data_IF_960325133474
#
_entry.id   IF_960325133474
#
_cell.length_a   1.000
_cell.length_b   1.000
_cell.length_c   1.000
_cell.angle_alpha   90.00
_cell.angle_beta   90.00
_cell.angle_gamma   90.00
#
_symmetry.space_group_name_H-M   'P 1'
#
loop_
_entity.id
_entity.type
_entity.pdbx_description
1 polymer ?
#
# COMPACT_ATOMS: atom_id res chain seq x y z
N UNK A 1 3.97 1.61 1.41
CA UNK A 1 4.20 2.58 0.38
C UNK A 1 3.31 3.55 0.66
N UNK A 2 2.17 2.94 0.48
CA UNK A 2 0.79 3.87 0.71
C UNK A 2 0.51 4.33 2.24
N UNK A 3 0.64 3.23 2.72
CA UNK A 3 0.46 2.95 4.24
C UNK A 3 1.63 4.00 5.22
N UNK A 4 2.93 4.28 4.49
CA UNK A 4 3.17 6.02 4.95
C UNK A 4 2.97 6.65 4.78
N UNK A 5 2.28 7.57 3.81
CA UNK A 5 1.87 8.28 3.13
C UNK A 5 1.05 9.26 4.35
N UNK A 6 0.19 8.69 5.21
CA UNK A 6 -0.99 9.14 6.06
C UNK A 6 -2.13 9.96 5.68
N UNK A 7 -3.06 9.88 6.44
CA UNK A 7 -4.18 10.52 5.47
C UNK A 7 -4.08 11.78 5.48
N UNK A 8 -3.62 12.62 5.54
CA UNK A 8 -3.52 14.46 5.35
C UNK A 8 -3.26 14.14 4.12
N UNK A 9 -2.37 13.09 3.31
CA UNK A 9 -1.06 13.21 2.19
C UNK A 9 -1.88 12.60 0.69
N UNK A 10 -2.73 11.67 0.78
CA UNK A 10 -3.59 10.78 -0.26
C UNK A 10 -3.99 11.83 -1.11
N UNK A 11 -4.18 12.73 -1.64
CA UNK A 11 -4.45 13.72 -2.78
C UNK A 11 -3.69 13.89 -3.26
N UNK A 12 -2.11 14.59 -2.59
CA UNK A 12 -0.76 14.94 -2.91
C UNK A 12 0.02 13.44 -3.50
N UNK A 13 -0.35 12.65 -2.74
CA UNK A 13 -0.02 11.38 -3.69
C UNK A 13 -0.47 10.58 -5.10
N UNK A 14 -1.96 11.55 -4.77
CA UNK A 14 -1.93 10.90 -6.38
C UNK A 14 -2.03 12.10 -7.51
N UNK A 15 -1.86 13.06 -6.91
CA UNK A 15 -1.81 14.29 -8.09
C UNK A 15 -0.09 13.96 -8.54
N UNK A 16 0.84 13.44 -7.34
CA UNK A 16 2.11 13.10 -8.18
C UNK A 16 2.05 11.91 -9.39
N UNK A 17 1.27 11.05 -9.08
CA UNK A 17 0.89 9.90 -9.39
C UNK A 17 0.74 10.42 -11.26
N UNK A 18 -0.61 11.05 -11.24
CA UNK A 18 -0.94 11.66 -11.99
C UNK A 18 -0.18 12.49 -13.01
N UNK A 19 0.49 13.19 -12.55
CA UNK A 19 1.89 14.08 -12.66
C UNK A 19 2.54 13.57 -13.80
N UNK A 20 3.01 12.15 -13.14
CA UNK A 20 4.43 11.44 -13.63
C UNK A 20 3.91 10.09 -14.74
N UNK A 21 2.60 10.05 -14.68
CA UNK A 21 2.17 8.71 -15.68
C UNK A 21 2.32 8.98 -16.72
N UNK A 22 2.56 8.75 -17.69
CA UNK A 22 2.94 9.25 -19.17
C UNK A 22 0.93 8.73 -19.34
N UNK A 23 0.38 9.20 -21.17
CA UNK A 23 -1.21 9.29 -21.04
C UNK A 23 -1.73 7.81 -21.80
N UNK A 24 -0.86 6.66 -21.77
CA UNK A 24 -1.35 5.26 -21.60
C UNK A 24 -0.96 4.62 -20.47
N UNK A 25 -0.22 5.15 -19.56
CA UNK A 25 0.46 4.07 -18.35
C UNK A 25 -0.59 3.78 -17.96
N UNK A 26 -0.20 3.01 -16.97
CA UNK A 26 -0.65 1.77 -16.04
C UNK A 26 0.33 2.23 -14.59
N UNK A 27 -0.88 2.60 -13.37
CA UNK A 27 -0.37 2.29 -11.68
C UNK A 27 -0.92 1.44 -11.37
N UNK A 28 -0.24 0.61 -10.82
CA UNK A 28 -0.46 -0.99 -10.12
C UNK A 28 0.02 -0.73 -8.36
N UNK A 29 -1.18 0.05 -7.89
CA UNK A 29 -1.06 0.25 -6.55
C UNK A 29 -1.76 -0.80 -5.72
N UNK A 30 -0.44 -1.78 -4.53
CA UNK A 30 -1.30 -2.35 -3.47
C UNK A 30 -1.01 -1.68 -2.11
N UNK A 31 -1.93 -1.96 -1.62
CA UNK A 31 -1.58 -1.41 0.00
C UNK A 31 -3.15 -2.21 0.76
N UNK A 32 -2.12 -2.08 2.42
CA UNK A 32 -3.10 -2.85 3.44
C UNK A 32 -3.83 -1.78 3.78
N UNK A 33 -5.09 -2.22 4.00
CA UNK A 33 -6.52 -1.58 4.67
C UNK A 33 -7.23 -1.55 5.87
N UNK A 34 -7.72 -0.99 6.47
CA UNK A 34 -8.59 -1.11 6.93
C UNK A 34 -9.74 -0.70 6.83
N UNK A 35 -11.10 -1.67 7.54
CA UNK A 35 -11.98 -1.63 7.06
C UNK A 35 -12.67 -0.01 7.60
N UNK A 36 -13.77 0.12 6.36
CA UNK A 36 -13.87 1.75 6.87
C UNK A 36 -14.68 2.22 7.61
N UNK A 37 -15.52 1.10 8.57
CA UNK A 37 -16.07 1.13 9.82
C UNK A 37 -14.97 1.56 11.09
N UNK A 38 -14.32 1.31 10.92
CA UNK A 38 -13.08 0.88 11.79
C UNK A 38 -11.99 2.49 11.66
N UNK A 39 -11.86 3.04 10.21
CA UNK A 39 -11.00 3.78 9.79
C UNK A 39 -10.47 5.09 10.77
N UNK A 40 -11.66 5.81 11.13
CA UNK A 40 -11.50 6.90 11.71
C UNK A 40 -11.18 6.97 13.22
N UNK A 41 -11.26 5.32 13.98
CA UNK A 41 -10.55 4.97 15.15
C UNK A 41 -9.73 5.55 15.17
N UNK A 42 -8.80 3.94 14.11
CA UNK A 42 -7.71 3.58 13.72
C UNK A 42 -6.63 4.68 13.83
N UNK A 43 -7.40 5.62 12.65
CA UNK A 43 -6.23 7.04 12.49
C UNK A 43 -5.86 7.82 13.88
N UNK A 44 -6.72 7.48 14.73
CA UNK A 44 -6.53 8.59 16.08
C UNK A 44 -6.03 7.47 17.29
N UNK A 45 -5.77 6.42 16.49
CA UNK A 45 -5.46 5.13 18.08
C UNK A 45 -3.83 5.46 17.57
N UNK A 46 -3.15 4.53 19.04
CA UNK A 46 -1.82 3.71 18.93
C UNK A 46 -1.92 2.52 18.82
N UNK A 47 -1.73 1.48 18.35
CA UNK A 47 -1.70 -0.04 18.63
C UNK A 47 -0.30 -0.45 18.24
N UNK A 48 -0.33 -1.86 19.08
CA UNK A 48 0.98 -2.87 19.18
C UNK A 48 2.18 -2.55 17.56
N UNK A 49 1.06 -2.15 16.80
CA UNK A 49 2.09 -1.64 15.41
C UNK A 49 2.69 -0.94 15.09
N UNK A 50 1.81 0.13 15.55
CA UNK A 50 2.73 2.27 15.66
C UNK A 50 3.37 2.21 16.67
N UNK A 51 3.39 1.54 17.52
CA UNK A 51 4.15 1.59 19.01
C UNK A 51 5.94 0.71 18.42
N UNK A 52 5.51 -0.66 18.31
CA UNK A 52 6.97 -1.50 18.06
C UNK A 52 7.58 -2.02 16.58
N UNK A 53 6.48 -1.86 15.58
CA UNK A 53 7.07 -2.06 14.17
C UNK A 53 6.81 -0.75 13.55
N UNK A 54 6.04 0.13 13.19
CA UNK A 54 5.95 0.34 12.18
C UNK A 54 5.74 2.49 12.72
N UNK A 55 6.28 2.35 13.54
CA UNK A 55 5.96 4.36 13.65
C UNK A 55 5.79 4.90 12.53
N UNK A 56 4.62 6.08 13.08
CA UNK A 56 4.22 6.56 11.72
C UNK A 56 3.48 6.10 10.86
N UNK A 57 3.47 4.82 10.72
CA UNK A 57 2.46 4.50 9.98
C UNK A 57 0.63 4.61 9.92
N UNK A 58 -0.28 4.96 9.02
CA UNK A 58 -1.72 4.45 8.80
C UNK A 58 -2.06 3.81 7.88
N UNK A 59 -2.55 2.75 7.95
CA UNK A 59 -3.65 1.64 7.23
C UNK A 59 -4.48 2.87 6.70
N UNK A 60 -4.90 3.15 5.17
CA UNK A 60 -6.28 3.51 4.78
C UNK A 60 -7.01 2.85 4.38
N UNK A 61 -8.10 3.48 4.34
CA UNK A 61 -9.45 2.52 4.24
C UNK A 61 -9.41 2.66 2.77
N UNK A 62 -10.32 1.44 1.96
CA UNK A 62 -10.66 1.59 1.06
C UNK A 62 -10.95 2.87 0.34
N UNK A 63 -11.92 3.62 0.93
CA UNK A 63 -12.79 4.57 0.85
C UNK A 63 -11.82 6.11 0.65
N UNK A 64 -10.87 5.66 1.58
CA UNK A 64 -10.07 6.93 1.50
C UNK A 64 -9.37 7.09 0.40
N UNK A 65 -8.47 5.80 0.03
CA UNK A 65 -8.17 5.92 -1.24
C UNK A 65 -8.37 6.10 -2.49
N UNK A 66 -9.92 5.92 -2.76
CA UNK A 66 -10.91 6.35 -4.05
C UNK A 66 -11.05 7.36 -3.86
N UNK A 67 -11.38 8.34 -2.69
CA UNK A 67 -11.75 9.35 -2.75
C UNK A 67 -10.73 10.41 -2.70
N UNK A 68 -9.67 9.88 -2.17
CA UNK A 68 -8.20 11.02 -2.24
C UNK A 68 -8.33 10.76 -3.54
N UNK A 69 -8.17 9.84 -4.40
CA UNK A 69 -7.72 10.11 -6.21
C UNK A 69 -8.52 10.53 -6.54
N UNK A 70 -9.98 10.15 -6.61
CA UNK A 70 -10.61 10.95 -7.38
C UNK A 70 -10.91 12.25 -7.37
N UNK A 71 -10.52 13.23 -6.45
CA UNK A 71 -10.59 14.53 -5.82
C UNK A 71 -9.17 15.17 -6.45
N UNK A 72 -8.17 14.56 -6.62
CA UNK A 72 -7.27 14.85 -6.77
C UNK A 72 -6.14 14.74 -8.38
N UNK A 73 -6.43 13.63 -8.72
CA UNK A 73 -5.89 13.42 -10.19
C UNK A 73 -7.02 12.72 -11.12
N UNK A 74 -6.61 12.45 -12.50
CA UNK A 74 -7.42 12.01 -13.36
C UNK A 74 -7.59 10.69 -13.33
N UNK A 75 -7.03 10.00 -12.75
CA UNK A 75 -7.28 8.34 -12.48
C UNK A 75 -8.49 7.59 -12.48
N UNK A 76 -8.66 6.56 -13.18
CA UNK A 76 -9.60 6.22 -13.05
C UNK A 76 -8.98 4.82 -12.58
N UNK A 77 -9.80 3.79 -11.72
CA UNK A 77 -9.66 2.53 -11.29
C UNK A 77 -10.18 1.23 -12.60
N UNK A 78 -9.59 0.69 -13.14
CA UNK A 78 -9.58 -0.32 -14.28
C UNK A 78 -10.42 -1.63 -12.99
N UNK A 79 -9.72 -1.97 -12.67
CA UNK A 79 -9.38 -3.37 -11.90
C UNK A 79 -9.24 -3.32 -10.36
N UNK A 80 -10.11 -4.09 -9.72
CA UNK A 80 -9.39 -3.87 -8.14
C UNK A 80 -9.64 -5.32 -7.52
N UNK A 81 -8.88 -5.92 -6.66
CA UNK A 81 -9.02 -7.12 -5.82
C UNK A 81 -8.39 -6.94 -4.45
N UNK A 82 -8.72 -7.72 -3.33
CA UNK A 82 -9.01 -8.03 -2.02
C UNK A 82 -8.07 -9.46 -2.35
N UNK A 83 -6.79 -9.14 -2.18
CA UNK A 83 -5.56 -10.52 -2.07
C UNK A 83 -4.89 -10.48 -0.41
N UNK A 84 -5.96 -10.10 0.56
CA UNK A 84 -5.68 -9.77 1.94
C UNK A 84 -5.64 -11.94 2.45
N UNK A 85 -6.13 -12.67 1.64
CA UNK A 85 -6.22 -13.68 2.15
C UNK A 85 -5.01 -14.70 1.82
N UNK A 86 -4.42 -14.16 1.15
CA UNK A 86 -2.73 -14.15 0.62
C UNK A 86 -2.22 -14.14 1.50
N UNK A 87 -2.50 -12.96 2.06
CA UNK A 87 -1.34 -12.03 3.58
C UNK A 87 -1.23 -12.90 4.31
N UNK A 88 -2.76 -13.71 4.88
CA UNK A 88 -2.56 -14.38 5.87
C UNK A 88 -1.74 -15.61 5.50
N UNK A 89 -1.60 -15.96 4.71
CA UNK A 89 -0.85 -17.26 4.33
C UNK A 89 0.72 -17.00 4.58
N UNK A 90 1.66 -16.04 3.83
CA UNK A 90 2.60 -15.42 3.40
C UNK A 90 2.99 -15.08 4.79
N UNK A 91 2.29 -14.18 5.59
CA UNK A 91 2.66 -14.45 7.27
C UNK A 91 2.68 -15.48 8.15
N UNK A 92 2.33 -16.45 7.80
CA UNK A 92 2.49 -17.69 8.28
C UNK A 92 4.06 -18.81 7.92
N UNK A 93 3.99 -18.78 6.53
CA UNK A 93 5.25 -19.15 6.32
C UNK A 93 6.66 -17.98 6.64
N UNK A 94 6.40 -16.35 6.67
CA UNK A 94 7.12 -16.12 7.28
C UNK A 94 7.70 -15.98 8.69
N UNK A 95 6.55 -16.23 9.76
CA UNK A 95 6.97 -16.62 11.28
C UNK A 95 7.53 -17.93 11.08
N UNK A 96 6.79 -19.09 10.49
CA UNK A 96 7.87 -19.84 10.24
C UNK A 96 9.39 -20.13 9.87
N UNK A 97 9.52 -19.37 8.78
CA UNK A 97 11.21 -19.40 8.26
C UNK A 97 11.94 -18.48 9.71
N UNK A 98 11.42 -17.54 10.27
CA UNK A 98 11.70 -16.45 11.24
C UNK A 98 12.21 -17.42 12.18
N UNK A 99 11.20 -18.07 12.82
CA UNK A 99 11.21 -19.20 14.06
C UNK A 99 12.40 -20.39 13.58
N UNK A 100 12.40 -20.52 12.52
CA UNK A 100 13.19 -21.63 12.41
C UNK A 100 14.71 -21.21 12.57
N UNK A 101 14.88 -19.61 12.16
CA UNK A 101 16.45 -19.16 12.08
C UNK A 101 16.55 -18.60 13.34
N UNK A 102 16.16 -18.98 14.55
CA UNK A 102 16.14 -18.46 15.55
C UNK A 102 17.22 -18.04 16.13
N UNK A 103 18.55 -19.14 16.05
CA UNK A 103 19.82 -18.89 16.10
C UNK A 103 20.53 -18.01 15.59
N UNK A 104 20.57 -18.12 14.30
CA UNK A 104 21.04 -17.09 13.08
C UNK A 104 21.01 -15.67 13.79
N UNK A 105 19.36 -15.54 14.00
CA UNK A 105 19.21 -14.12 14.61
C UNK A 105 19.89 -13.79 15.96
N UNK A 106 19.56 -14.45 16.52
CA UNK A 106 20.50 -14.16 18.15
C UNK A 106 22.04 -14.03 18.58
N UNK A 107 22.41 -14.64 17.37
CA UNK A 107 24.08 -14.80 16.65
C UNK A 107 24.24 -13.52 15.57
N UNK A 108 23.18 -12.19 15.18
CA UNK A 108 23.38 -11.11 15.05
C UNK A 108 23.10 -10.20 16.00
N UNK A 109 22.57 -10.46 16.86
CA UNK A 109 22.82 -9.46 18.33
C UNK A 109 21.36 -9.19 18.75
N UNK A 110 20.25 -10.22 18.01
CA UNK A 110 18.90 -10.14 18.28
C UNK A 110 17.98 -10.98 19.57
N UNK A 111 18.35 -9.99 20.80
CA UNK A 111 17.62 -10.84 21.85
C UNK A 111 16.32 -10.82 21.83
N UNK A 112 16.34 -12.22 23.04
CA UNK A 112 14.77 -12.42 22.93
C UNK A 112 13.69 -11.47 23.16
N UNK A 113 13.45 -10.35 23.63
CA UNK A 113 12.98 -9.68 23.56
C UNK A 113 12.41 -8.96 21.72
N UNK A 114 12.80 -9.10 21.10
CA UNK A 114 13.49 -8.57 19.69
C UNK A 114 12.64 -10.13 19.07
N UNK A 115 12.45 -10.84 19.31
CA UNK A 115 12.09 -12.47 18.59
C UNK A 115 10.39 -12.45 19.13
N UNK A 116 10.01 -12.60 20.43
CA UNK A 116 9.15 -12.47 21.04
C UNK A 116 8.20 -11.53 20.73
N UNK A 117 8.56 -9.89 20.07
CA UNK A 117 7.97 -8.62 19.30
C UNK A 117 7.81 -9.56 18.34
N UNK A 118 8.64 -10.06 17.11
CA UNK A 118 8.60 -10.25 15.97
C UNK A 118 7.59 -11.13 16.07
N UNK A 119 7.49 -12.36 16.40
CA UNK A 119 6.55 -13.45 16.26
C UNK A 119 5.21 -13.24 16.84
N UNK A 120 5.52 -12.16 17.68
CA UNK A 120 3.71 -11.68 17.86
C UNK A 120 3.48 -10.70 17.08
N UNK A 121 3.85 -10.14 16.06
CA UNK A 121 3.77 -9.41 14.89
C UNK A 121 3.27 -9.92 14.22
N UNK A 122 3.51 -11.16 14.08
CA UNK A 122 3.16 -12.00 12.66
C UNK A 122 2.06 -12.82 12.81
N UNK A 123 1.54 -13.55 14.58
CA UNK A 123 0.16 -14.05 14.75
C UNK A 123 -0.76 -12.61 14.91
N UNK A 124 -0.17 -11.56 15.31
CA UNK A 124 -0.86 -10.26 15.40
C UNK A 124 -1.78 -9.76 14.26
N UNK A 125 -1.06 -10.08 12.90
CA UNK A 125 -1.74 -9.59 11.54
C UNK A 125 -2.35 -10.79 11.00
N UNK A 126 -1.96 -11.83 11.44
CA UNK A 126 -2.33 -13.26 10.56
C UNK A 126 -3.69 -13.09 11.52
N UNK A 127 -3.75 -13.22 12.16
CA UNK A 127 -5.52 -12.43 13.03
C UNK A 127 -6.16 -11.76 12.57
N UNK A 128 -5.31 -10.61 12.40
CA UNK A 128 -5.90 -9.55 11.18
C UNK A 128 -6.65 -10.01 9.94
N UNK A 129 -5.96 -10.19 9.67
CA UNK A 129 -6.24 -10.60 8.12
C UNK A 129 -7.25 -12.04 7.89
N UNK A 130 -6.75 -12.96 9.08
CA UNK A 130 -7.92 -13.76 8.59
C UNK A 130 -9.30 -13.92 9.19
N UNK A 131 -9.32 -12.80 10.32
CA UNK A 131 -10.78 -11.77 10.67
C UNK A 131 -11.34 -10.99 10.00
N UNK A 132 -10.82 -11.03 8.92
CA UNK A 132 -10.91 -9.43 7.65
C UNK A 132 -11.30 -8.07 8.38
N UNK A 133 -10.66 -8.44 9.71
CA UNK A 133 -9.93 -6.90 10.17
C UNK A 133 -9.26 -5.56 9.65
N UNK A 134 -8.31 -6.72 8.40
CA UNK A 134 -7.18 -6.26 7.89
C UNK A 134 -7.77 -6.08 6.34
N UNK A 135 -7.90 -5.30 5.33
CA UNK A 135 -7.63 -6.07 3.83
C UNK A 135 -6.32 -5.84 2.93
N UNK A 136 -5.83 -6.41 2.19
CA UNK A 136 -5.06 -6.19 1.07
C UNK A 136 -5.51 -5.71 -0.35
N UNK A 137 -5.51 -4.94 -0.84
CA UNK A 137 -5.93 -4.07 -2.37
C UNK A 137 -4.94 -4.63 -3.10
N UNK A 138 -5.46 -4.87 -4.29
CA UNK A 138 -4.56 -4.52 -5.24
C UNK A 138 -5.49 -3.43 -6.28
N UNK A 139 -5.11 -2.79 -6.75
CA UNK A 139 -5.47 -1.86 -7.75
C UNK A 139 -4.97 -1.42 -9.15
N UNK A 140 -5.53 -1.40 -10.39
CA UNK A 140 -5.14 -1.12 -11.37
C UNK A 140 -5.36 0.24 -11.90
N UNK A 141 -4.81 1.31 -12.35
CA UNK A 141 -5.60 2.55 -12.53
C UNK A 141 -5.17 3.15 -13.55
N UNK A 142 -5.66 3.91 -14.66
CA UNK A 142 -5.18 4.50 -15.97
C UNK A 142 -4.90 6.19 -16.08
N UNK A 143 -4.82 6.79 -16.74
CA UNK A 143 -5.33 8.66 -16.79
C UNK A 143 -6.97 8.11 -17.86
N UNK A 144 -7.66 8.92 -17.23
CA UNK A 144 -9.20 9.31 -18.00
C UNK A 144 -8.97 10.04 -19.23
N UNK A 145 -8.69 10.06 -20.25
CA UNK A 145 -8.59 10.99 -21.50
C UNK A 145 -10.22 11.76 -21.33
N UNK A 146 -10.89 12.56 -20.98
CA UNK A 146 -12.11 13.34 -21.11
C UNK A 146 -12.20 13.38 -22.75
N UNK A 147 -10.66 13.68 -23.41
CA UNK A 147 -11.18 13.59 -24.70
C UNK A 147 -12.10 12.80 -25.43
N UNK A 148 -12.57 11.28 -25.28
CA UNK A 148 -12.74 10.54 -26.02
C UNK A 148 -14.17 10.27 -26.38
N UNK A 149 -15.43 11.63 -25.52
CA UNK A 149 -16.55 12.00 -25.68
C UNK A 149 -17.33 12.18 -27.07
N UNK A 150 -16.18 12.71 -27.82
CA UNK A 150 -16.82 13.13 -29.10
C UNK A 150 -16.47 12.26 -30.58
N UNK A 151 -15.85 11.15 -30.32
CA UNK A 151 -15.86 10.04 -31.66
C UNK A 151 -17.05 8.98 -31.70
N UNK A 152 -17.69 8.96 -32.21
CA UNK A 152 -18.34 7.66 -32.14
C UNK A 152 -17.39 6.42 -32.98
N UNK A 153 -17.64 5.21 -32.06
CA UNK A 153 -17.84 4.19 -32.48
C UNK A 153 -16.56 3.63 -32.11
N UNK A 154 -17.49 2.27 -31.50
CA UNK A 154 -16.87 0.91 -31.38
C UNK A 154 -17.13 0.13 -29.97
N UNK A 155 -17.58 -0.24 -28.98
CA UNK A 155 -17.24 -0.96 -27.81
C UNK A 155 -16.24 -2.01 -28.12
N UNK A 156 -15.81 -2.58 -29.07
CA UNK A 156 -15.11 -3.35 -29.39
C UNK A 156 -13.72 -3.28 -29.37
N UNK A 157 -13.23 -1.67 -29.03
CA UNK A 157 -12.03 -1.31 -29.14
C UNK A 157 -11.08 -2.05 -27.96
N UNK A 158 -12.08 -1.45 -26.68
CA UNK A 158 -11.83 -1.97 -25.48
C UNK A 158 -11.13 -3.15 -24.72
N UNK A 159 -11.95 -4.34 -25.60
CA UNK A 159 -11.39 -5.84 -25.22
C UNK A 159 -10.13 -6.32 -25.60
N UNK A 160 -9.71 -5.37 -26.66
CA UNK A 160 -8.07 -5.07 -26.83
C UNK A 160 -7.35 -5.20 -26.15
N UNK A 161 -7.20 -4.33 -25.27
CA UNK A 161 -6.22 -3.71 -24.40
C UNK A 161 -5.50 -4.21 -23.60
N UNK A 162 -6.19 -5.16 -22.46
CA UNK A 162 -5.89 -5.62 -21.45
C UNK A 162 -4.65 -6.40 -21.45
N UNK A 163 -4.23 -7.01 -22.83
CA UNK A 163 -3.65 -8.25 -23.03
C UNK A 163 -1.90 -7.57 -22.99
N UNK A 164 -1.49 -5.82 -23.48
CA UNK A 164 -0.02 -5.68 -23.15
C UNK A 164 -0.09 -4.19 -22.58
N UNK A 165 0.37 -3.98 -21.32
CA UNK A 165 2.25 -3.60 -21.40
C UNK A 165 2.50 -3.92 -20.09
N UNK A 166 4.06 -4.50 -19.67
CA UNK A 166 4.81 -4.65 -18.48
C UNK A 166 5.75 -3.95 -19.42
N UNK A 167 6.10 -2.84 -18.69
CA UNK A 167 7.72 -2.04 -18.67
C UNK A 167 7.96 -0.94 -17.93
N UNK A 168 7.84 -0.12 -16.66
CA UNK A 168 9.18 0.56 -16.12
C UNK A 168 10.08 0.09 -14.92
N UNK A 169 10.94 -0.58 -15.01
CA UNK A 169 11.50 -0.54 -13.25
C UNK A 169 12.22 0.33 -12.74
N UNK A 170 12.64 1.39 -13.40
CA UNK A 170 14.34 1.80 -13.29
C UNK A 170 13.53 3.29 -12.35
N UNK A 171 12.46 3.55 -12.83
CA UNK A 171 11.90 5.26 -12.01
C UNK A 171 11.45 5.42 -10.94
N UNK A 172 11.08 3.67 -10.28
CA UNK A 172 10.43 3.81 -8.75
C UNK A 172 11.25 3.30 -7.91
N UNK A 173 12.53 3.21 -8.01
CA UNK A 173 13.58 2.75 -7.11
C UNK A 173 13.82 3.98 -6.91
N UNK A 174 13.72 5.37 -7.59
CA UNK A 174 14.56 6.47 -7.04
C UNK A 174 12.91 7.02 -6.34
N UNK A 175 12.31 7.16 -6.85
CA UNK A 175 11.23 7.88 -6.13
C UNK A 175 11.16 7.19 -4.12
N UNK A 176 11.40 6.15 -4.39
CA UNK A 176 12.07 5.34 -2.96
C UNK A 176 12.89 5.76 -1.77
N UNK A 177 13.66 6.54 -2.43
CA UNK A 177 14.62 6.63 -1.85
C UNK A 177 14.24 8.54 -1.79
N UNK A 178 14.24 9.20 -2.71
CA UNK A 178 13.88 10.64 -2.40
C UNK A 178 12.94 11.01 -1.45
N UNK A 179 11.73 10.20 -1.61
CA UNK A 179 10.44 10.46 -0.44
C UNK A 179 10.83 9.88 0.70
N UNK A 180 11.48 8.73 1.15
CA UNK A 180 12.42 8.42 2.31
C UNK A 180 13.25 9.39 2.96
N UNK A 181 13.85 10.31 2.04
CA UNK A 181 14.82 11.09 2.54
C UNK A 181 14.08 12.16 2.40
N UNK A 182 12.72 12.45 1.92
CA UNK A 182 12.26 13.86 2.32
C UNK A 182 11.36 14.34 3.38
N UNK A 183 10.89 13.03 4.05
CA UNK A 183 10.18 12.56 5.19
C UNK A 183 11.12 11.76 6.32
N UNK A 184 12.33 11.41 5.64
CA UNK A 184 13.20 11.02 7.23
C UNK A 184 13.94 13.00 7.58
N UNK A 185 13.94 13.25 6.71
CA UNK A 185 14.62 14.88 7.27
C UNK A 185 13.66 15.85 7.61
N UNK A 186 12.42 15.56 7.96
CA UNK A 186 11.30 16.49 9.03
C UNK A 186 11.39 15.26 10.08
N UNK A 187 10.99 14.22 10.23
CA UNK A 187 10.91 13.87 11.54
C UNK A 187 12.03 13.73 12.03
N UNK A 188 13.64 14.00 11.49
CA UNK A 188 14.25 14.29 12.46
C UNK A 188 14.54 15.27 12.93
N UNK A 189 14.05 16.98 12.54
CA UNK A 189 13.58 18.13 13.44
C UNK A 189 12.18 18.58 14.16
N UNK A 190 11.83 17.18 14.43
CA UNK A 190 10.36 17.57 15.25
C UNK A 190 10.87 16.41 16.57
N UNK A 191 12.10 16.80 17.21
CA UNK A 191 12.20 16.60 18.90
C UNK A 191 12.90 17.51 19.37
#
# INVERSE_FOLDING_TARGET
MLEGVGHEYMEDFFQCCDSMLEDDGLLVLQFISIPDGRYDEYKRSSDFIKEYIFSGGCLPSLSRVTSGMAAASSLCAEHLEDIGIHYYQTLRYWRENFLGKQREIQDLGFDEKFIRTWEYYFDYCVAGFKTCTLGNYQVCVYICHFFLLFFPFNILYLCSRVLLTLTNKKRFSEFNLEAKNHFSSEFANSR
#
